data_IF_549689506327
#
_entry.id   IF_549689506327
#
_cell.length_a   1.000
_cell.length_b   1.000
_cell.length_c   1.000
_cell.angle_alpha   90.00
_cell.angle_beta   90.00
_cell.angle_gamma   90.00
#
_symmetry.space_group_name_H-M   'P 1'
#
loop_
_entity.id
_entity.type
_entity.pdbx_description
1 polymer ?
#
# COMPACT_ATOMS: atom_id res chain seq x y z
N UNK A 1 31.32 -7.72 18.26
CA UNK A 1 31.78 -6.45 17.36
C UNK A 1 30.22 -6.23 16.85
N UNK A 2 29.95 -4.73 16.47
CA UNK A 2 29.17 -4.12 16.17
C UNK A 2 28.67 -4.24 14.44
N UNK A 3 27.66 -4.35 14.33
CA UNK A 3 27.39 -4.99 12.96
C UNK A 3 26.39 -3.56 12.45
N UNK A 4 26.29 -3.62 11.17
CA UNK A 4 26.11 -2.81 10.57
C UNK A 4 25.55 -3.21 8.95
N UNK A 5 24.17 -3.22 8.58
CA UNK A 5 23.10 -3.87 7.75
C UNK A 5 22.34 -2.88 7.01
N UNK A 6 22.44 -2.43 5.49
CA UNK A 6 21.42 -1.30 4.54
C UNK A 6 20.15 -2.09 5.49
N UNK A 7 19.15 -0.75 5.49
CA UNK A 7 18.22 -1.33 5.65
C UNK A 7 17.24 -1.59 3.82
N UNK A 8 16.13 -2.33 3.70
CA UNK A 8 15.52 -2.24 3.17
C UNK A 8 14.86 -1.32 2.14
N UNK A 9 14.81 -0.77 1.31
CA UNK A 9 13.68 0.45 1.14
C UNK A 9 12.72 0.06 0.25
N UNK A 10 12.92 -0.72 -0.53
CA UNK A 10 11.48 -1.68 -1.43
C UNK A 10 10.90 -2.32 -0.85
N UNK A 11 9.60 -2.37 -1.06
CA UNK A 11 8.22 -3.42 -0.79
C UNK A 11 8.43 -4.10 -1.84
N UNK A 12 8.63 -5.46 -1.33
CA UNK A 12 8.26 -7.21 -1.83
C UNK A 12 7.16 -7.59 -1.36
N UNK A 13 6.53 -7.48 -2.21
CA UNK A 13 5.10 -8.31 -2.02
C UNK A 13 4.81 -9.71 -2.76
N UNK A 14 4.60 -10.56 -2.31
CA UNK A 14 3.97 -12.26 -3.19
C UNK A 14 2.64 -12.16 -2.86
N UNK A 15 1.55 -11.51 -3.78
CA UNK A 15 0.29 -11.85 -3.75
C UNK A 15 -0.46 -12.31 -4.75
N UNK A 16 -0.99 -13.60 -3.55
CA UNK A 16 -1.91 -14.36 -4.76
C UNK A 16 -0.24 -15.00 -5.60
N UNK A 17 0.87 -15.61 -5.64
CA UNK A 17 1.91 -15.74 -6.62
C UNK A 17 2.42 -14.50 -7.16
N UNK A 18 1.84 -13.56 -7.51
CA UNK A 18 2.31 -12.72 -8.33
C UNK A 18 3.64 -11.79 -7.48
N UNK A 19 4.18 -11.79 -7.88
CA UNK A 19 5.69 -10.79 -7.49
C UNK A 19 5.67 -9.40 -7.54
N UNK A 20 5.64 -8.62 -6.78
CA UNK A 20 5.97 -7.16 -7.02
C UNK A 20 7.00 -6.56 -6.00
N UNK A 21 7.78 -5.38 -6.93
CA UNK A 21 8.80 -4.69 -5.51
C UNK A 21 8.27 -3.22 -6.37
N UNK A 22 7.90 -2.39 -5.03
CA UNK A 22 7.50 -0.97 -5.24
C UNK A 22 8.62 0.00 -4.31
N UNK A 23 8.95 0.95 -4.60
CA UNK A 23 9.74 1.78 -3.70
C UNK A 23 9.12 2.45 -2.76
N UNK A 24 9.16 2.60 -1.73
CA UNK A 24 8.50 3.53 -0.94
C UNK A 24 8.45 4.88 -0.84
N UNK A 25 8.56 5.50 -2.66
CA UNK A 25 8.29 7.30 -2.53
C UNK A 25 7.51 7.66 -2.34
N UNK A 26 7.57 9.69 -2.46
CA UNK A 26 6.76 10.49 -2.44
C UNK A 26 5.72 9.83 -3.17
N UNK A 27 5.16 9.26 -3.90
CA UNK A 27 3.52 8.99 -5.08
C UNK A 27 3.35 7.68 -4.14
N UNK A 28 3.84 7.01 -3.75
CA UNK A 28 3.26 5.65 -2.94
C UNK A 28 2.73 6.64 -1.60
N UNK A 29 3.38 7.11 -1.23
CA UNK A 29 2.82 7.92 0.33
C UNK A 29 1.47 8.60 -0.17
N UNK A 30 1.28 9.61 -1.17
CA UNK A 30 0.19 10.09 -0.97
C UNK A 30 -1.11 9.35 -1.99
N UNK A 31 -0.53 8.35 -2.50
CA UNK A 31 -1.82 6.66 -2.83
C UNK A 31 -2.79 6.72 -2.11
N UNK A 32 -1.25 6.38 -0.75
CA UNK A 32 -2.03 5.82 0.52
C UNK A 32 -2.78 6.73 1.31
N UNK A 33 -2.28 8.21 1.40
CA UNK A 33 -2.67 9.13 2.00
C UNK A 33 -4.09 9.26 1.55
N UNK A 34 -4.24 9.54 0.30
CA UNK A 34 -5.44 9.37 -0.82
C UNK A 34 -6.51 8.70 -0.35
N UNK A 35 -5.91 7.55 -0.33
CA UNK A 35 -7.25 6.21 -0.21
C UNK A 35 -8.28 6.34 0.89
N UNK A 36 -7.96 7.10 1.87
CA UNK A 36 -8.94 7.19 2.85
C UNK A 36 -10.34 8.01 2.03
N UNK A 37 -9.97 8.87 1.84
CA UNK A 37 -10.83 9.89 1.36
C UNK A 37 -11.75 9.32 0.67
N UNK A 38 -10.65 8.73 -0.79
CA UNK A 38 -11.37 8.33 -1.84
C UNK A 38 -12.51 7.28 -1.70
N UNK A 39 -11.88 6.41 -0.83
CA UNK A 39 -12.85 5.51 0.12
C UNK A 39 -13.89 6.06 0.66
N UNK A 40 -14.45 6.84 1.51
CA UNK A 40 -15.44 7.18 1.88
C UNK A 40 -16.24 8.12 0.89
N UNK A 41 -15.97 8.80 -0.47
CA UNK A 41 -16.52 9.59 -1.64
C UNK A 41 -17.12 8.17 -2.12
N UNK A 42 -15.92 7.16 -2.61
CA UNK A 42 -16.61 5.56 -2.94
C UNK A 42 -18.12 5.37 -2.30
N UNK A 43 -17.70 5.32 -1.21
CA UNK A 43 -19.25 4.93 -0.28
C UNK A 43 -20.39 5.88 -0.35
N UNK A 44 -19.90 7.14 -0.59
CA UNK A 44 -21.02 8.16 -0.34
C UNK A 44 -21.83 8.04 -1.66
N UNK A 45 -20.84 7.67 -2.59
CA UNK A 45 -21.74 7.28 -4.12
C UNK A 45 -22.25 6.30 -4.37
N UNK A 46 -21.85 5.10 -3.54
CA UNK A 46 -23.09 3.55 -3.67
C UNK A 46 -23.90 3.82 -2.81
N UNK A 47 -23.94 4.64 -1.43
CA UNK A 47 -24.94 4.78 -0.95
C UNK A 47 -26.40 5.94 -2.08
N UNK A 48 -25.65 6.63 -2.63
CA UNK A 48 -27.01 7.27 -3.12
C UNK A 48 -27.26 6.54 -4.50
N UNK A 49 -26.64 5.41 -4.56
CA UNK A 49 -26.74 4.99 -6.21
C UNK A 49 -26.00 5.00 -7.21
N UNK A 50 -24.88 6.15 -7.21
CA UNK A 50 -24.61 6.69 -8.10
C UNK A 50 -23.30 6.07 -8.35
N UNK A 51 -22.56 4.78 -7.78
CA UNK A 51 -21.79 4.04 -8.03
C UNK A 51 -22.45 2.48 -8.42
N UNK A 52 -22.20 1.98 -9.52
CA UNK A 52 -22.03 0.95 -9.86
C UNK A 52 -21.13 -0.34 -9.64
N UNK A 53 -21.41 -1.63 -9.20
CA UNK A 53 -20.12 -2.51 -8.92
C UNK A 53 -19.09 -2.55 -9.67
N UNK A 54 -19.66 -2.25 -11.37
CA UNK A 54 -18.52 -2.48 -12.36
C UNK A 54 -17.44 -0.87 -12.17
N UNK A 55 -18.30 -0.17 -11.72
CA UNK A 55 -17.33 1.35 -11.23
C UNK A 55 -16.49 0.99 -10.11
N UNK A 56 -17.16 0.52 -8.90
CA UNK A 56 -16.49 0.33 -7.70
C UNK A 56 -15.15 -0.42 -8.34
N UNK A 57 -15.44 -1.77 -8.75
CA UNK A 57 -14.14 -2.48 -9.38
C UNK A 57 -13.02 -2.08 -10.00
N UNK A 58 -13.43 -0.75 -10.82
CA UNK A 58 -12.72 -0.12 -11.89
C UNK A 58 -11.57 0.65 -10.84
N UNK A 59 -12.46 1.03 -9.91
CA UNK A 59 -12.00 2.08 -9.08
C UNK A 59 -10.70 1.41 -8.05
N UNK A 60 -11.66 0.32 -7.86
CA UNK A 60 -10.00 -1.11 -6.74
C UNK A 60 -9.09 -1.24 -7.74
N UNK A 61 -9.17 -1.57 -9.03
CA UNK A 61 -8.13 -1.97 -9.75
C UNK A 61 -7.22 -0.68 -10.52
N UNK A 62 -7.76 0.27 -9.90
CA UNK A 62 -6.84 1.54 -10.92
C UNK A 62 -6.00 1.39 -9.41
N UNK A 63 -6.50 1.51 -8.45
CA UNK A 63 -5.40 1.61 -6.86
C UNK A 63 -4.81 0.86 -6.54
N UNK A 64 -4.83 -0.69 -6.85
CA UNK A 64 -3.91 -1.91 -7.03
C UNK A 64 -3.20 -1.55 -7.45
N UNK A 65 -3.26 -1.57 -9.03
CA UNK A 65 -2.31 -0.87 -10.46
C UNK A 65 -1.19 -0.15 -9.70
N UNK A 66 -1.64 1.32 -9.27
CA UNK A 66 -1.02 2.19 -8.94
C UNK A 66 -0.10 2.29 -7.71
N UNK A 67 -0.57 1.54 -6.55
CA UNK A 67 0.12 1.53 -5.53
C UNK A 67 1.28 0.14 -5.81
N UNK A 68 1.00 -0.60 -6.93
CA UNK A 68 2.08 -1.63 -6.77
C UNK A 68 2.91 -0.74 -7.79
N UNK A 69 2.67 -0.45 -8.56
CA UNK A 69 3.23 0.20 -9.63
C UNK A 69 3.49 -0.09 -11.01
N UNK A 70 2.33 -1.03 -11.27
CA UNK A 70 2.15 -1.81 -12.08
C UNK A 70 0.46 -2.13 -13.04
N UNK A 71 1.01 -1.66 -14.62
CA UNK A 71 -0.91 -1.54 -14.98
C UNK A 71 -1.36 -2.28 -14.86
N UNK A 72 -0.57 -3.66 -14.73
CA UNK A 72 -1.21 -5.60 -15.02
C UNK A 72 -1.06 -5.92 -13.90
N UNK A 73 -0.71 -5.36 -12.72
CA UNK A 73 -1.03 -5.96 -11.30
C UNK A 73 -2.25 -6.89 -10.63
N UNK A 74 -3.50 -5.76 -10.84
CA UNK A 74 -4.52 -6.57 -10.87
C UNK A 74 -4.79 -8.06 -12.01
N UNK A 75 -4.53 -7.45 -13.04
CA UNK A 75 -4.69 -8.95 -14.01
C UNK A 75 -3.81 -9.92 -13.43
N UNK A 76 -2.48 -9.87 -13.13
CA UNK A 76 -1.57 -10.45 -12.24
C UNK A 76 -2.07 -11.68 -11.23
N UNK A 77 -2.46 -10.86 -10.68
CA UNK A 77 -3.26 -11.41 -9.09
C UNK A 77 -4.92 -12.02 -9.46
N UNK A 78 -5.01 -11.93 -10.26
CA UNK A 78 -6.90 -12.51 -10.39
C UNK A 78 -6.72 -13.49 -11.65
N UNK A 79 -5.55 -14.21 -11.96
CA UNK A 79 -5.34 -15.16 -13.28
C UNK A 79 -6.22 -16.31 -12.72
N UNK A 80 -6.20 -16.67 -11.57
CA UNK A 80 -7.36 -17.84 -11.51
C UNK A 80 -8.18 -17.68 -10.71
N UNK A 81 -8.84 -16.76 -10.42
CA UNK A 81 -9.86 -16.21 -9.64
C UNK A 81 -10.84 -15.00 -10.49
N UNK A 82 -12.00 -14.75 -10.28
CA UNK A 82 -12.85 -13.46 -10.54
C UNK A 82 -12.20 -12.05 -9.41
N UNK A 83 -12.12 -10.80 -9.97
CA UNK A 83 -12.24 -10.06 -9.33
C UNK A 83 -13.56 -9.69 -8.79
N UNK A 84 -12.84 -9.64 -7.49
CA UNK A 84 -14.62 -8.73 -7.07
C UNK A 84 -14.38 -8.12 -5.55
N UNK A 85 -15.15 -7.31 -5.15
CA UNK A 85 -14.70 -5.80 -4.20
C UNK A 85 -13.87 -6.26 -2.70
N UNK A 86 -14.29 -7.53 -2.57
CA UNK A 86 -14.22 -7.65 -0.58
C UNK A 86 -12.48 -8.44 -1.24
N UNK A 87 -12.39 -9.45 -2.63
CA UNK A 87 -10.58 -9.85 -2.64
C UNK A 87 -9.84 -8.39 -2.95
N UNK A 88 -10.29 -7.68 -3.54
CA UNK A 88 -9.52 -6.20 -3.94
C UNK A 88 -9.67 -5.54 -2.31
N UNK A 89 -10.40 -5.19 -1.70
CA UNK A 89 -10.30 -4.97 -0.49
C UNK A 89 -8.82 -5.33 0.21
N UNK A 90 -8.94 -6.61 0.34
CA UNK A 90 -8.09 -7.15 1.60
C UNK A 90 -6.93 -7.10 0.44
N UNK A 91 -6.85 -6.88 -0.23
CA UNK A 91 -5.39 -6.82 -1.05
C UNK A 91 -4.74 -5.59 -0.94
N UNK A 92 -5.55 -4.43 -0.86
CA UNK A 92 -5.39 -3.19 -0.23
C UNK A 92 -5.12 -3.05 0.92
N UNK A 93 -5.67 -3.54 2.02
CA UNK A 93 -5.23 -2.83 2.98
C UNK A 93 -4.08 -4.02 3.62
N UNK A 94 -3.60 -5.36 2.58
CA UNK A 94 -2.44 -6.21 2.62
C UNK A 94 -1.46 -5.12 2.13
N UNK A 95 -1.54 -4.74 0.89
CA UNK A 95 -0.43 -3.89 0.77
C UNK A 95 -0.17 -2.45 1.88
N UNK A 96 -0.93 -1.74 2.61
CA UNK A 96 -0.94 -1.11 3.44
C UNK A 96 -0.50 -1.38 4.55
N UNK A 97 -0.79 -2.36 4.90
CA UNK A 97 -0.50 -3.06 6.54
C UNK A 97 1.08 -3.65 5.89
N UNK A 98 1.67 -4.09 4.95
CA UNK A 98 3.01 -4.29 4.65
C UNK A 98 3.79 -3.07 4.35
N UNK A 99 3.47 -2.26 4.10
CA UNK A 99 4.06 -0.59 3.54
C UNK A 99 4.45 0.14 5.41
N UNK A 100 3.44 0.04 6.28
CA UNK A 100 3.44 0.15 7.91
C UNK A 100 4.46 -0.26 8.21
N UNK A 101 4.68 -1.88 8.34
CA UNK A 101 5.52 -2.67 8.85
C UNK A 101 6.97 -2.54 8.33
N UNK A 102 7.18 -1.79 6.96
CA UNK A 102 8.25 -1.47 6.34
C UNK A 102 8.67 -0.04 7.10
N UNK A 103 7.84 0.90 7.04
CA UNK A 103 7.51 2.01 7.58
C UNK A 103 8.13 2.16 9.38
N UNK A 104 7.71 1.31 10.12
CA UNK A 104 7.96 0.70 11.43
C UNK A 104 10.01 0.57 11.66
N UNK A 105 10.35 -0.72 10.86
CA UNK A 105 11.35 -0.96 10.37
C UNK A 105 12.60 0.08 10.41
N UNK A 106 12.45 1.28 9.65
CA UNK A 106 12.80 2.24 9.23
C UNK A 106 12.88 2.83 10.81
N UNK A 107 12.39 3.41 11.50
CA UNK A 107 12.17 3.93 12.67
C UNK A 107 13.14 3.13 13.63
N UNK A 108 13.32 1.72 14.00
CA UNK A 108 14.59 1.10 14.33
C UNK A 108 16.05 1.81 13.75
N UNK A 109 16.03 2.64 13.90
CA UNK A 109 17.69 2.58 12.86
C UNK A 109 18.25 3.64 13.74
N UNK A 110 19.77 3.39 13.52
CA UNK A 110 20.81 4.30 14.28
C UNK A 110 20.51 6.23 13.91
N UNK A 111 20.30 6.07 13.06
CA UNK A 111 19.94 7.62 12.84
C UNK A 111 18.67 7.72 13.80
N UNK A 112 17.39 6.95 13.57
CA UNK A 112 16.42 7.49 14.37
C UNK A 112 16.50 7.66 15.50
N UNK A 113 17.07 6.52 16.44
CA UNK A 113 17.43 6.35 17.78
C UNK A 113 18.79 7.64 18.47
N UNK A 114 19.35 8.04 17.21
CA UNK A 114 20.07 9.17 17.78
C UNK A 114 19.55 10.54 18.02
N UNK A 115 18.88 10.51 16.63
CA UNK A 115 18.36 12.01 16.69
C UNK A 115 16.77 12.01 17.68
N UNK A 116 16.48 11.07 18.12
CA UNK A 116 15.29 11.12 19.00
C UNK A 116 15.68 11.33 20.34
N UNK A 117 16.89 11.04 20.82
CA UNK A 117 18.13 11.27 22.14
C UNK A 117 18.23 12.72 21.90
N UNK A 118 18.64 13.29 21.17
CA UNK A 118 18.92 14.63 20.72
C UNK A 118 18.09 15.54 21.56
N UNK A 119 16.95 15.08 20.49
CA UNK A 119 15.23 15.99 21.05
C UNK A 119 15.06 16.06 22.60
N UNK A 120 15.24 14.74 23.01
CA UNK A 120 14.81 14.53 24.35
C UNK A 120 15.91 15.41 25.48
N UNK A 121 17.00 16.37 25.13
CA UNK A 121 18.23 16.67 25.88
C UNK A 121 17.56 17.77 26.14
N UNK A 122 17.29 18.58 27.11
CA UNK A 122 17.58 19.68 27.51
C UNK A 122 17.92 20.69 27.25
#
# INVERSE_FOLDING_TARGET
MAKFDFLEKDLNLDIAGAHFQRPLDTEFFELMRNGKAEAEKMQEMAAGGKLTEKEALGFAREKINALLGDPEACKKIFTSREENLEDMTDVLFFIAEEAIKLMERRKDTPRYRVLKRMEQKP
#
